data_IF_533838691431
#
_entry.id   IF_533838691431
#
_cell.length_a   1.000
_cell.length_b   1.000
_cell.length_c   1.000
_cell.angle_alpha   90.00
_cell.angle_beta   90.00
_cell.angle_gamma   90.00
#
_symmetry.space_group_name_H-M   'P 1'
#
loop_
_entity.id
_entity.type
_entity.pdbx_description
1 polymer ?
#
# COMPACT_ATOMS: atom_id res chain seq x y z
N UNK A 1 -12.09 9.20 -10.07
CA UNK A 1 -11.59 8.50 -8.66
C UNK A 1 -10.15 8.85 -8.94
N UNK A 2 -9.25 9.41 -8.38
CA UNK A 2 -7.78 10.13 -8.56
C UNK A 2 -7.35 9.35 -9.01
N UNK A 3 -6.87 8.23 -9.28
CA UNK A 3 -6.02 7.08 -9.55
C UNK A 3 -6.46 7.01 -11.17
N UNK A 4 -7.59 6.97 -11.83
CA UNK A 4 -8.44 6.98 -13.28
C UNK A 4 -8.12 8.34 -13.52
N UNK A 5 -8.05 9.62 -12.80
CA UNK A 5 -7.99 10.65 -13.60
C UNK A 5 -6.53 11.21 -13.98
N UNK A 6 -5.67 10.64 -12.56
CA UNK A 6 -4.13 10.53 -12.75
C UNK A 6 -3.23 9.48 -13.96
N UNK A 7 -3.93 8.47 -13.90
CA UNK A 7 -3.28 7.89 -15.11
C UNK A 7 -3.94 8.29 -16.48
N UNK A 8 -5.15 8.77 -16.42
CA UNK A 8 -5.40 9.16 -18.11
C UNK A 8 -5.24 10.68 -18.19
N UNK A 9 -4.39 11.50 -17.09
CA UNK A 9 -3.64 12.84 -17.47
C UNK A 9 -1.99 12.69 -17.94
N UNK A 10 -2.17 11.20 -17.33
CA UNK A 10 -0.45 10.60 -17.48
C UNK A 10 -0.10 9.86 -19.09
N UNK A 11 -1.30 9.93 -19.35
CA UNK A 11 -1.12 8.84 -20.70
C UNK A 11 -1.27 7.13 -20.82
N UNK A 12 -1.14 6.87 -19.13
CA UNK A 12 -1.07 5.88 -18.82
C UNK A 12 -2.05 5.10 -19.02
N UNK A 13 -2.24 3.91 -20.22
CA UNK A 13 -3.24 3.27 -20.88
C UNK A 13 -2.66 1.76 -20.66
N UNK A 14 -1.58 1.26 -20.52
CA UNK A 14 -1.28 -0.18 -20.34
C UNK A 14 -0.83 -0.37 -18.64
N UNK A 15 -1.42 -1.31 -18.22
CA UNK A 15 -1.26 -1.58 -16.68
C UNK A 15 -0.97 -2.77 -16.45
N UNK A 16 0.19 -2.95 -15.57
CA UNK A 16 0.20 -4.68 -15.43
C UNK A 16 -0.17 -4.19 -13.65
N UNK A 17 -1.19 -5.36 -13.15
CA UNK A 17 -2.20 -5.43 -11.97
C UNK A 17 -1.45 -6.74 -11.71
N UNK A 18 -0.53 -6.45 -10.73
CA UNK A 18 -0.15 -7.82 -9.68
C UNK A 18 -0.84 -7.42 -8.61
N UNK A 19 -1.29 -9.29 -8.21
CA UNK A 19 -2.27 -8.81 -6.87
C UNK A 19 -1.98 -10.76 -6.38
N UNK A 20 -2.47 -10.42 -4.46
CA UNK A 20 -2.35 -11.85 -4.12
C UNK A 20 -3.67 -12.03 -4.37
N UNK A 21 -3.88 -13.74 -4.95
CA UNK A 21 -5.08 -14.18 -5.67
C UNK A 21 -5.70 -15.25 -4.11
N UNK A 22 -4.74 -15.38 -3.02
CA UNK A 22 -5.23 -16.11 -2.16
C UNK A 22 -6.09 -15.54 -0.72
N UNK A 23 -5.72 -13.98 -1.12
CA UNK A 23 -6.22 -13.05 0.13
C UNK A 23 -8.21 -12.58 -0.63
N UNK A 24 -8.71 -13.19 0.09
CA UNK A 24 -10.06 -12.50 -0.49
C UNK A 24 -10.33 -11.15 -0.43
N UNK A 25 -9.37 -10.12 0.41
CA UNK A 25 -9.75 -8.74 0.52
C UNK A 25 -9.40 -8.26 -0.70
N UNK A 26 -7.92 -8.61 -1.17
CA UNK A 26 -7.02 -7.99 -2.22
C UNK A 26 -7.76 -8.47 -3.39
N UNK A 27 -8.42 -9.40 -3.42
CA UNK A 27 -8.93 -10.13 -4.94
C UNK A 27 -10.19 -9.19 -5.02
N UNK A 28 -11.07 -8.78 -3.65
CA UNK A 28 -12.00 -7.94 -3.86
C UNK A 28 -11.80 -6.87 -4.86
N UNK A 29 -10.43 -6.36 -3.45
CA UNK A 29 -10.15 -5.10 -4.03
C UNK A 29 -9.81 -4.37 -5.70
N UNK A 30 -9.19 -5.68 -6.31
CA UNK A 30 -8.37 -6.01 -7.05
C UNK A 30 -9.79 -5.84 -8.56
N UNK A 31 -10.51 -6.65 -8.25
CA UNK A 31 -11.45 -6.92 -8.84
C UNK A 31 -12.37 -5.40 -9.12
N UNK A 32 -12.38 -4.92 -8.12
CA UNK A 32 -13.65 -3.42 -8.25
C UNK A 32 -12.27 -2.54 -8.89
N UNK A 33 -11.20 -2.31 -8.44
CA UNK A 33 -10.19 -1.75 -9.44
C UNK A 33 -10.05 -1.80 -11.27
N UNK A 34 -9.87 -3.42 -11.15
CA UNK A 34 -9.84 -3.44 -12.46
C UNK A 34 -11.29 -3.06 -13.34
N UNK A 35 -12.13 -2.99 -12.44
CA UNK A 35 -14.12 -3.17 -13.60
C UNK A 35 -13.67 -1.36 -13.82
N UNK A 36 -13.01 -0.66 -12.97
CA UNK A 36 -13.10 0.82 -13.39
C UNK A 36 -11.83 1.74 -14.16
N UNK A 37 -10.79 0.52 -13.91
CA UNK A 37 -9.79 0.99 -15.35
C UNK A 37 -10.19 0.35 -16.62
N UNK A 38 -11.00 -0.78 -16.59
CA UNK A 38 -11.16 -1.22 -18.10
C UNK A 38 -12.23 -0.72 -18.33
N UNK A 39 -13.09 0.14 -17.50
CA UNK A 39 -14.50 0.84 -17.80
C UNK A 39 -14.23 2.66 -18.43
N UNK A 40 -12.82 2.77 -17.77
CA UNK A 40 -11.84 3.58 -18.61
C UNK A 40 -11.28 3.71 -19.91
N UNK A 41 -11.05 2.45 -20.13
CA UNK A 41 -10.80 2.05 -21.49
C UNK A 41 -9.03 1.68 -21.33
N UNK A 42 -8.67 1.77 -20.05
CA UNK A 42 -7.28 0.82 -19.88
C UNK A 42 -6.99 -0.31 -19.90
N UNK A 43 -5.92 -0.89 -20.83
CA UNK A 43 -5.56 -2.25 -21.08
C UNK A 43 -4.98 -2.43 -19.37
N UNK A 44 -5.67 -3.78 -18.86
CA UNK A 44 -4.83 -3.86 -17.81
C UNK A 44 -4.60 -5.61 -18.22
N UNK A 45 -3.08 -5.47 -17.26
CA UNK A 45 -2.92 -7.09 -17.82
C UNK A 45 -2.41 -7.44 -16.23
N UNK A 46 -3.24 -8.59 -15.83
CA UNK A 46 -3.93 -9.48 -15.20
C UNK A 46 -2.23 -10.12 -14.42
N UNK A 47 -1.74 -10.01 -13.50
CA UNK A 47 -0.79 -11.23 -12.91
C UNK A 47 -0.75 -11.51 -11.36
N UNK A 48 -1.94 -12.99 -10.88
CA UNK A 48 -2.44 -13.45 -9.83
C UNK A 48 -1.21 -14.15 -9.56
N UNK A 49 -0.63 -13.82 -7.99
CA UNK A 49 0.03 -14.41 -7.37
C UNK A 49 -0.72 -14.63 -6.26
N UNK A 50 -0.24 -16.67 -6.08
CA UNK A 50 -0.42 -17.13 -4.92
C UNK A 50 0.42 -17.10 -4.08
N UNK A 51 0.08 -16.03 -2.66
CA UNK A 51 1.52 -16.41 -1.42
C UNK A 51 1.16 -16.88 -0.94
N UNK A 52 0.40 -17.94 -0.80
CA UNK A 52 0.25 -18.95 0.10
C UNK A 52 1.41 -20.70 -0.35
N UNK A 53 1.48 -20.76 -1.73
CA UNK A 53 1.97 -21.59 -2.77
C UNK A 53 3.42 -20.94 -3.14
N UNK A 54 3.46 -19.98 -2.87
CA UNK A 54 4.48 -19.05 -4.01
C UNK A 54 5.89 -19.81 -3.39
N UNK A 55 6.35 -20.60 -4.07
CA UNK A 55 7.39 -21.58 -3.60
C UNK A 55 8.36 -21.36 -4.07
N UNK A 56 8.48 -20.00 -4.82
CA UNK A 56 10.21 -19.19 -5.32
C UNK A 56 10.05 -17.38 -4.91
N UNK A 57 10.48 -17.25 -4.14
CA UNK A 57 11.36 -15.83 -4.63
C UNK A 57 12.27 -15.51 -5.90
N UNK A 58 13.01 -16.62 -6.15
CA UNK A 58 13.47 -16.36 -7.55
C UNK A 58 12.65 -16.40 -8.93
N UNK A 59 11.29 -16.70 -8.72
CA UNK A 59 10.38 -16.21 -9.66
C UNK A 59 9.75 -15.01 -10.23
N UNK A 60 10.09 -13.96 -8.90
CA UNK A 60 9.66 -12.46 -8.92
C UNK A 60 10.44 -11.87 -10.39
N UNK A 61 11.93 -12.24 -10.26
CA UNK A 61 12.29 -11.27 -11.68
C UNK A 61 11.57 -11.71 -13.07
N UNK A 62 11.28 -12.93 -12.88
CA UNK A 62 10.66 -13.38 -13.79
C UNK A 62 9.53 -12.81 -14.72
N UNK A 63 8.57 -12.61 -13.22
CA UNK A 63 6.97 -12.42 -13.36
C UNK A 63 7.43 -10.58 -13.73
N UNK A 64 8.29 -9.67 -13.02
CA UNK A 64 8.29 -8.48 -13.26
C UNK A 64 8.73 -8.41 -14.99
N UNK A 65 9.63 -9.09 -15.40
CA UNK A 65 9.75 -8.77 -16.73
C UNK A 65 9.21 -9.31 -17.66
N UNK A 66 7.94 -9.99 -17.18
CA UNK A 66 7.21 -10.43 -18.22
C UNK A 66 6.01 -9.31 -18.23
N UNK A 67 5.62 -9.03 -16.78
CA UNK A 67 4.90 -7.77 -16.76
C UNK A 67 5.30 -6.12 -17.56
N UNK A 68 6.83 -6.11 -17.79
CA UNK A 68 7.38 -4.88 -18.23
C UNK A 68 7.31 -5.31 -19.66
N UNK A 69 6.94 -6.38 -20.07
CA UNK A 69 6.62 -6.30 -21.78
C UNK A 69 5.20 -5.89 -22.24
N UNK A 70 4.16 -6.07 -21.23
CA UNK A 70 3.00 -5.67 -21.51
C UNK A 70 3.10 -4.04 -21.36
N UNK A 71 3.81 -3.36 -19.89
CA UNK A 71 3.39 -2.03 -19.44
C UNK A 71 4.44 -1.38 -18.97
N UNK A 72 4.47 -0.29 -18.53
CA UNK A 72 5.24 0.32 -18.07
C UNK A 72 4.88 0.90 -16.46
N UNK A 73 3.56 0.70 -16.23
CA UNK A 73 2.99 1.55 -14.89
C UNK A 73 2.23 0.17 -14.00
N UNK A 74 2.98 -0.33 -12.91
CA UNK A 74 2.88 -1.78 -12.02
C UNK A 74 1.80 -0.92 -10.92
N UNK A 75 0.55 -1.37 -10.85
CA UNK A 75 -0.15 -1.46 -9.58
C UNK A 75 0.26 -3.04 -9.14
N UNK A 76 0.39 -2.50 -7.98
CA UNK A 76 1.04 -3.80 -7.15
C UNK A 76 -0.34 -3.81 -5.64
N UNK A 77 -0.55 -4.94 -5.29
CA UNK A 77 -1.56 -4.93 -4.19
C UNK A 77 -1.17 -6.19 -3.79
N UNK A 78 -0.38 -6.23 -2.90
CA UNK A 78 0.47 -7.42 -1.96
C UNK A 78 0.77 -7.22 -0.73
N UNK A 79 0.85 -7.75 0.03
CA UNK A 79 0.82 -7.70 1.58
C UNK A 79 2.29 -7.60 2.17
N UNK A 80 2.56 -6.29 2.54
CA UNK A 80 3.41 -6.14 3.68
C UNK A 80 4.96 -6.80 3.16
N UNK A 81 5.74 -7.61 3.48
CA UNK A 81 6.65 -8.43 3.14
C UNK A 81 7.09 -8.75 1.68
N UNK A 82 6.08 -9.33 1.36
CA UNK A 82 5.79 -9.75 -0.13
C UNK A 82 5.54 -8.64 -1.49
N UNK A 83 5.15 -7.50 -1.12
CA UNK A 83 5.32 -6.11 -1.73
C UNK A 83 6.91 -6.14 -1.32
N UNK A 84 7.18 -5.63 -0.45
CA UNK A 84 8.72 -4.99 0.00
C UNK A 84 9.78 -6.01 -1.21
N UNK A 85 9.66 -7.65 -1.11
CA UNK A 85 10.90 -8.01 -1.78
C UNK A 85 10.08 -7.97 -3.25
N UNK A 86 9.06 -7.54 -3.71
CA UNK A 86 8.70 -7.27 -5.06
C UNK A 86 9.20 -5.90 -5.94
N UNK A 87 9.60 -4.88 -4.63
CA UNK A 87 10.05 -3.27 -4.99
C UNK A 87 11.63 -3.73 -5.08
N UNK A 88 11.99 -4.31 -3.91
CA UNK A 88 13.79 -4.71 -4.19
C UNK A 88 14.15 -5.16 -5.19
N UNK A 89 13.44 -6.19 -5.30
CA UNK A 89 13.78 -6.86 -6.76
C UNK A 89 13.63 -6.46 -8.04
N UNK A 90 12.77 -5.67 -8.08
CA UNK A 90 12.42 -4.52 -9.26
C UNK A 90 13.75 -3.19 -9.15
N UNK A 91 13.74 -3.15 -8.26
CA UNK A 91 15.11 -2.36 -7.92
C UNK A 91 16.47 -2.83 -8.73
N UNK A 92 16.67 -3.89 -7.77
CA UNK A 92 17.57 -4.85 -8.36
C UNK A 92 18.23 -5.15 -9.34
N UNK A 93 17.13 -5.46 -10.60
CA UNK A 93 17.27 -5.87 -11.94
C UNK A 93 17.06 -4.87 -12.53
N UNK A 94 16.84 -3.52 -12.27
CA UNK A 94 17.09 -2.38 -12.94
C UNK A 94 15.97 -1.20 -13.16
N UNK A 95 14.92 -1.71 -12.62
CA UNK A 95 13.35 -1.37 -12.87
C UNK A 95 13.39 -0.02 -11.92
N UNK A 96 14.14 0.88 -11.41
CA UNK A 96 13.85 1.88 -10.66
C UNK A 96 14.76 3.07 -11.21
N UNK A 97 14.65 2.97 -12.64
CA UNK A 97 15.95 4.13 -12.78
C UNK A 97 14.31 5.21 -13.44
N UNK A 98 13.58 5.15 -13.41
CA UNK A 98 12.11 5.94 -13.64
C UNK A 98 11.90 5.58 -15.16
N UNK A 99 12.12 4.09 -15.76
CA UNK A 99 11.88 4.06 -17.06
C UNK A 99 9.40 3.28 -16.74
N UNK A 100 10.09 2.70 -15.14
CA UNK A 100 8.87 2.12 -14.56
C UNK A 100 8.36 3.44 -13.47
N UNK A 101 6.78 2.98 -13.20
CA UNK A 101 6.08 3.66 -12.03
C UNK A 101 5.54 2.21 -11.05
N UNK A 102 6.07 2.03 -10.24
CA UNK A 102 4.88 1.13 -8.91
C UNK A 102 4.03 2.17 -8.22
N UNK A 103 3.22 2.08 -8.30
CA UNK A 103 1.76 1.97 -7.69
C UNK A 103 1.36 0.84 -6.44
N UNK A 104 1.24 1.32 -5.10
CA UNK A 104 0.45 0.25 -4.66
C UNK A 104 -0.95 1.13 -3.90
N UNK A 105 -1.85 0.62 -3.43
CA UNK A 105 -3.26 1.21 -2.95
C UNK A 105 -2.82 0.60 -1.28
N UNK A 106 -3.03 1.40 -0.82
CA UNK A 106 -3.27 1.37 0.78
C UNK A 106 -4.58 2.70 1.46
N UNK A 107 -5.37 1.58 1.34
CA UNK A 107 -6.90 2.58 1.46
C UNK A 107 -7.24 2.46 2.69
N UNK A 108 -6.47 1.01 3.75
CA UNK A 108 -6.76 1.22 5.31
C UNK A 108 -5.59 1.38 6.27
N UNK A 109 -4.19 1.73 5.49
CA UNK A 109 -3.20 2.15 6.42
C UNK A 109 -2.62 1.01 6.86
N UNK A 110 -2.68 -0.45 6.28
CA UNK A 110 -2.27 -1.58 7.30
C UNK A 110 -1.01 -1.97 6.23
N UNK A 111 -1.23 -2.17 5.36
CA UNK A 111 -0.74 -2.83 3.93
C UNK A 111 0.61 -2.56 3.37
N UNK A 112 0.38 -1.37 3.53
CA UNK A 112 1.90 -1.05 3.08
C UNK A 112 2.22 0.44 3.72
N UNK A 113 2.00 1.16 4.69
CA UNK A 113 2.73 1.77 5.36
C UNK A 113 2.47 2.04 6.73
N UNK A 114 1.86 0.45 6.97
CA UNK A 114 1.84 0.04 8.38
C UNK A 114 2.88 0.69 9.91
N UNK A 115 2.53 0.26 10.85
CA UNK A 115 3.15 1.41 12.06
C UNK A 115 4.77 0.91 12.11
N UNK A 116 5.10 -0.16 11.41
CA UNK A 116 6.76 -0.46 11.18
C UNK A 116 6.64 0.07 10.39
N UNK A 117 7.85 1.41 9.48
CA UNK A 117 8.08 1.81 8.30
C UNK A 117 8.11 0.48 7.06
N UNK A 118 7.32 -0.03 6.26
CA UNK A 118 7.09 -1.39 5.52
C UNK A 118 8.36 -1.86 5.00
N UNK A 119 9.39 -0.51 4.59
CA UNK A 119 10.75 -0.69 3.50
C UNK A 119 11.58 -1.64 5.30
N UNK A 120 11.90 -0.81 6.08
CA UNK A 120 12.62 -0.93 7.43
C UNK A 120 12.33 -2.54 8.23
N UNK A 121 13.14 -3.04 7.83
CA UNK A 121 12.94 -4.73 8.32
C UNK A 121 14.11 -5.03 9.62
N UNK A 122 14.94 -4.36 9.46
CA UNK A 122 16.12 -4.73 10.41
C UNK A 122 16.73 -5.94 9.69
N UNK A 123 16.91 -6.60 8.59
CA UNK A 123 17.60 -7.82 7.79
C UNK A 123 18.52 -7.26 7.25
N UNK A 124 19.30 -6.28 7.21
CA UNK A 124 20.33 -5.99 6.32
C UNK A 124 20.17 -5.64 4.91
N UNK A 125 18.79 -5.54 4.46
CA UNK A 125 18.49 -4.79 3.14
C UNK A 125 17.52 -3.08 3.03
N UNK A 126 17.26 -3.11 4.67
CA UNK A 126 17.27 -1.86 4.57
C UNK A 126 17.11 -0.55 3.96
N UNK A 127 18.66 -0.31 3.69
CA UNK A 127 19.17 0.64 2.78
C UNK A 127 18.91 0.59 0.75
N UNK A 128 18.39 -1.12 1.03
CA UNK A 128 17.99 -1.24 -0.67
C UNK A 128 16.64 -0.57 -0.62
N UNK A 129 15.86 -1.32 -0.01
CA UNK A 129 14.60 -0.85 0.60
C UNK A 129 14.33 -0.01 0.29
N UNK A 130 14.70 0.94 1.35
CA UNK A 130 14.79 2.51 1.11
C UNK A 130 14.83 3.29 -0.45
N UNK A 131 16.00 3.17 -0.90
CA UNK A 131 15.86 3.24 -2.48
C UNK A 131 14.87 2.35 -3.26
N UNK A 132 14.02 1.38 -2.85
CA UNK A 132 13.36 0.57 -3.63
C UNK A 132 11.62 1.84 -3.88
N UNK A 133 11.37 1.90 -2.31
CA UNK A 133 10.62 2.54 -2.03
C UNK A 133 10.67 4.07 -2.74
N UNK A 134 11.57 4.59 -2.96
CA UNK A 134 11.83 6.12 -3.31
C UNK A 134 11.27 5.89 -4.73
N UNK A 135 11.27 4.96 -5.42
CA UNK A 135 9.89 5.10 -6.72
C UNK A 135 8.95 4.77 -6.74
N UNK A 136 8.52 4.50 -5.31
CA UNK A 136 6.94 3.72 -5.18
C UNK A 136 5.71 4.96 -5.17
N UNK A 137 4.55 5.01 -5.91
CA UNK A 137 3.59 5.91 -5.63
C UNK A 137 2.57 4.98 -4.83
N UNK A 138 2.51 5.56 -3.06
CA UNK A 138 1.13 5.62 -2.34
C UNK A 138 0.10 5.84 -2.51
N UNK A 139 -0.87 5.69 -3.05
CA UNK A 139 -2.61 5.88 -2.39
C UNK A 139 -3.24 5.63 -1.97
N UNK A 140 -3.62 6.89 -0.86
CA UNK A 140 -3.99 6.18 0.71
C UNK A 140 -5.57 7.17 0.64
N UNK A 141 -6.47 7.02 1.92
CA UNK A 141 -7.47 7.87 2.04
C UNK A 141 -6.94 9.32 2.25
N UNK A 142 -7.25 10.26 2.24
CA UNK A 142 -7.33 11.54 2.48
C UNK A 142 -6.98 11.82 4.13
N UNK A 143 -5.75 11.86 4.84
CA UNK A 143 -6.20 11.93 5.88
C UNK A 143 -6.61 13.45 6.57
N UNK A 144 -7.92 13.03 7.03
CA UNK A 144 -8.43 14.02 7.94
C UNK A 144 -8.29 14.26 9.54
N UNK A 145 -7.13 13.85 9.99
CA UNK A 145 -7.21 13.83 11.28
C UNK A 145 -6.14 15.36 11.96
N UNK A 146 -6.33 16.13 11.61
CA UNK A 146 -5.85 17.32 11.50
C UNK A 146 -7.17 18.37 11.87
N UNK A 147 -8.49 18.07 11.04
CA UNK A 147 -9.56 18.60 11.09
C UNK A 147 -10.50 19.02 12.68
N UNK A 148 -10.87 20.14 12.98
CA UNK A 148 -11.34 20.24 14.77
C UNK A 148 -12.67 19.05 14.63
N UNK A 149 -13.27 19.09 13.33
CA UNK A 149 -14.25 17.49 13.71
C UNK A 149 -13.89 16.32 13.28
N UNK A 150 -13.23 16.15 12.81
CA UNK A 150 -12.57 14.87 12.73
C UNK A 150 -11.98 14.43 14.33
N UNK A 151 -11.35 15.24 15.11
CA UNK A 151 -10.61 15.04 16.31
C UNK A 151 -11.88 15.02 17.25
N UNK A 152 -12.79 15.93 16.91
CA UNK A 152 -13.99 15.67 17.99
C UNK A 152 -14.87 14.80 17.91
N UNK A 153 -14.98 14.03 16.54
CA UNK A 153 -16.03 12.95 16.26
C UNK A 153 -15.01 11.69 16.71
N UNK A 154 -13.28 11.60 17.02
CA UNK A 154 -12.86 10.19 17.65
C UNK A 154 -12.97 10.63 18.68
N UNK A 155 -12.54 11.72 19.85
CA UNK A 155 -13.47 11.80 21.11
C UNK A 155 -14.34 11.64 21.53
N UNK A 156 -15.59 11.46 20.74
CA UNK A 156 -17.23 10.96 20.68
C UNK A 156 -17.13 9.75 20.83
N UNK A 157 -16.68 8.67 19.51
CA UNK A 157 -16.27 7.50 20.00
C UNK A 157 -15.93 6.96 21.12
N UNK A 158 -14.37 7.44 21.26
CA UNK A 158 -13.81 6.90 22.49
C UNK A 158 -14.49 7.03 23.13
N UNK A 159 -15.43 8.14 23.74
CA UNK A 159 -16.39 8.32 25.48
C UNK A 159 -17.45 7.41 25.00
N UNK A 160 -17.95 7.47 24.06
CA UNK A 160 -18.92 6.50 23.62
C UNK A 160 -18.63 4.75 24.42
N UNK A 161 -17.39 4.48 23.46
CA UNK A 161 -16.42 3.13 23.90
C UNK A 161 -16.54 3.11 25.19
N UNK A 162 -16.23 3.96 26.05
CA UNK A 162 -15.85 4.03 27.13
C UNK A 162 -17.07 3.79 28.47
N UNK A 163 -18.10 4.88 27.79
CA UNK A 163 -19.22 4.81 28.86
C UNK A 163 -19.80 3.61 28.71
N UNK A 164 -19.92 2.88 27.08
CA UNK A 164 -20.14 1.40 27.13
C UNK A 164 -19.63 0.72 28.16
N UNK A 165 -18.28 0.57 28.07
CA UNK A 165 -17.70 -0.19 29.06
C UNK A 165 -17.72 -0.14 30.28
N UNK A 166 -18.51 0.89 30.72
CA UNK A 166 -18.53 1.11 32.03
C UNK A 166 -20.04 0.71 32.30
N UNK A 167 -20.66 0.93 31.42
CA UNK A 167 -22.04 0.18 31.60
C UNK A 167 -22.68 -1.40 31.49
N UNK A 168 -21.73 -2.02 31.12
CA UNK A 168 -21.86 -3.20 30.78
C UNK A 168 -22.40 -3.75 32.58
N UNK A 169 -23.53 -4.63 33.17
CA UNK A 169 -24.38 -5.68 31.74
C UNK A 169 -23.83 -6.07 31.05
N UNK A 170 -22.70 -7.24 31.61
CA UNK A 170 -22.43 -8.41 30.23
C UNK A 170 -21.44 -8.26 29.03
N UNK A 171 -20.42 -7.95 29.47
CA UNK A 171 -19.40 -8.27 28.46
C UNK A 171 -20.07 -8.25 27.34
N UNK A 172 -20.31 -7.76 25.77
CA UNK A 172 -19.93 -8.07 24.73
C UNK A 172 -18.35 -9.37 24.73
N UNK A 173 -18.78 -10.04 23.35
CA UNK A 173 -17.72 -11.15 22.99
C UNK A 173 -16.51 -10.35 22.20
N UNK A 174 -15.29 -10.32 22.78
CA UNK A 174 -14.43 -9.64 22.37
C UNK A 174 -14.21 -9.01 20.62
N UNK A 175 -14.90 -8.68 20.22
CA UNK A 175 -14.68 -7.81 18.21
C UNK A 175 -13.37 -7.42 18.50
N UNK A 176 -12.09 -7.74 18.08
CA UNK A 176 -11.08 -7.17 17.68
C UNK A 176 -11.69 -5.67 17.71
N UNK A 177 -10.62 -4.83 18.36
CA UNK A 177 -10.64 -3.57 17.80
C UNK A 177 -9.93 -2.82 17.06
N UNK A 178 -10.66 -2.51 15.48
CA UNK A 178 -10.11 -2.09 14.78
C UNK A 178 -9.75 -0.59 15.03
N UNK A 179 -8.19 -0.69 15.81
CA UNK A 179 -7.47 0.64 15.84
C UNK A 179 -7.17 0.33 14.40
N UNK A 180 -7.94 1.85 13.59
CA UNK A 180 -7.47 2.69 12.78
C UNK A 180 -6.25 3.65 13.13
N UNK A 181 -5.05 3.39 13.27
CA UNK A 181 -3.78 3.73 13.37
C UNK A 181 -3.87 4.92 12.00
N UNK A 182 -4.13 6.39 11.87
CA UNK A 182 -3.89 7.59 11.64
C UNK A 182 -2.91 8.25 11.95
N UNK A 183 -1.82 7.64 11.63
CA UNK A 183 -0.42 7.87 12.13
C UNK A 183 -0.35 9.65 12.19
N UNK A 184 -0.86 10.33 12.89
CA UNK A 184 0.57 11.34 13.12
C UNK A 184 1.72 11.24 12.99
N UNK A 185 2.48 12.15 12.31
CA UNK A 185 3.69 12.54 12.45
C UNK A 185 4.97 11.15 11.36
N UNK A 186 4.46 11.71 10.03
CA UNK A 186 5.72 11.34 9.21
C UNK A 186 6.97 12.06 8.75
N UNK A 187 6.28 13.81 9.07
CA UNK A 187 7.57 14.95 9.06
C UNK A 187 8.35 15.33 9.60
N UNK A 188 8.45 14.35 11.23
CA UNK A 188 9.41 15.24 12.09
C UNK A 188 10.60 14.33 11.42
N UNK A 189 11.43 12.92 10.63
CA UNK A 189 12.30 12.29 10.54
C UNK A 189 13.59 13.61 9.54
N UNK A 190 13.11 14.73 8.79
CA UNK A 190 13.78 15.49 7.34
C UNK A 190 14.87 16.73 8.39
N UNK A 191 14.49 17.10 9.71
CA UNK A 191 14.87 18.59 10.08
C UNK A 191 15.73 18.12 11.90
N UNK A 192 16.47 17.51 11.35
CA UNK A 192 17.71 17.17 12.79
C UNK A 192 18.85 17.15 12.19
N UNK A 193 19.58 17.29 11.12
CA UNK A 193 21.00 17.34 10.92
C UNK A 193 21.50 18.75 9.91
N UNK A 194 21.24 19.55 10.03
CA UNK A 194 22.24 20.96 9.45
C UNK A 194 22.47 21.77 10.98
N UNK A 195 23.32 21.56 11.87
CA UNK A 195 24.11 22.57 12.34
C UNK A 195 25.75 22.10 12.49
N UNK A 196 26.29 22.94 10.96
CA UNK A 196 27.59 23.13 10.81
C UNK A 196 27.93 23.74 11.84
N UNK A 197 28.96 23.53 12.86
CA UNK A 197 29.66 24.27 13.21
C UNK A 197 31.26 24.52 12.44
#
# INVERSE_FOLDING_TARGET
>A
MFLLDFTKRHGWINIVLIYDSDSNDIATETQSLRSLLKERGMMVYDTPINATHFDNFDSVPTVLRDGSRNGRVFIILLSGQLFRYFLTTAYRIGMGDGEFVFISLDLFHEQVLGSLASWQQRDGYDDEAKKAYSHLLVLSLKNTSSSATHQQFVKDVHSSIDARRRYNEAAPPLYPTVNYYMGKDIWSCVKKDTRVR
#
